data_IF_084367033280
#
_entry.id   IF_084367033280
#
_cell.length_a   1.000
_cell.length_b   1.000
_cell.length_c   1.000
_cell.angle_alpha   90.00
_cell.angle_beta   90.00
_cell.angle_gamma   90.00
#
_symmetry.space_group_name_H-M   'P 1'
#
loop_
_entity.id
_entity.type
_entity.pdbx_description
1 polymer ?
#
# COMPACT_ATOMS: atom_id res chain seq x y z
N UNK A 1 -9.83 -29.39 6.58
CA UNK A 1 -10.08 -27.94 5.43
C UNK A 1 -9.72 -26.19 6.25
N UNK A 2 -8.93 -25.54 6.12
CA UNK A 2 -8.74 -24.53 6.64
C UNK A 2 -9.08 -23.63 5.59
N UNK A 3 -9.43 -22.44 5.91
CA UNK A 3 -10.44 -21.58 5.28
C UNK A 3 -8.80 -20.25 4.81
N UNK A 4 -8.46 -20.16 3.65
CA UNK A 4 -7.58 -19.02 3.68
C UNK A 4 -7.93 -17.58 3.88
N UNK A 5 -6.97 -16.72 3.88
CA UNK A 5 -7.57 -15.55 3.92
C UNK A 5 -6.05 -14.52 3.40
N UNK A 6 -6.21 -13.41 2.51
CA UNK A 6 -5.04 -13.00 2.62
C UNK A 6 -4.56 -11.74 3.41
N UNK A 7 -3.05 -12.04 3.91
CA UNK A 7 -2.42 -11.39 4.34
C UNK A 7 -1.88 -10.05 3.72
N UNK A 8 -1.66 -9.89 3.05
CA UNK A 8 -0.22 -8.75 1.99
C UNK A 8 -0.69 -8.54 1.07
N UNK A 9 -0.57 -7.64 0.09
CA UNK A 9 -0.10 -7.68 -1.29
C UNK A 9 1.26 -6.63 -1.26
N UNK A 10 2.23 -6.82 -2.49
CA UNK A 10 3.40 -5.93 -2.44
C UNK A 10 3.17 -5.39 -3.57
N UNK A 11 3.50 -4.05 -3.66
CA UNK A 11 3.31 -3.06 -4.74
C UNK A 11 4.39 -2.16 -4.99
N UNK A 12 4.73 -1.93 -5.94
CA UNK A 12 6.34 -1.29 -5.93
C UNK A 12 5.46 0.40 -6.31
N UNK A 13 6.31 1.44 -5.42
CA UNK A 13 5.67 2.72 -5.67
C UNK A 13 6.98 3.58 -5.71
N UNK A 14 6.64 4.82 -6.26
CA UNK A 14 7.87 5.54 -5.89
C UNK A 14 8.24 6.22 -4.40
N UNK A 15 7.39 6.33 -3.81
CA UNK A 15 7.97 6.88 -2.53
C UNK A 15 6.89 6.45 -1.19
N UNK A 16 7.43 4.96 -0.46
CA UNK A 16 6.71 4.37 0.53
C UNK A 16 6.27 5.61 1.49
N UNK A 17 6.78 6.21 1.98
CA UNK A 17 6.25 7.26 3.03
C UNK A 17 5.26 8.01 3.06
N UNK A 18 5.28 8.52 1.40
CA UNK A 18 4.48 9.29 1.10
C UNK A 18 2.55 8.27 0.94
N UNK A 19 3.05 7.35 0.10
CA UNK A 19 1.82 6.35 0.31
C UNK A 19 1.48 5.68 1.02
N UNK A 20 2.32 5.52 2.40
CA UNK A 20 2.03 5.13 3.43
C UNK A 20 0.89 6.29 4.36
N UNK A 21 1.73 7.47 4.27
CA UNK A 21 0.87 8.64 4.90
C UNK A 21 -0.62 8.54 4.26
N UNK A 22 -0.89 8.61 2.81
CA UNK A 22 -2.74 8.35 2.01
C UNK A 22 -3.24 7.81 2.62
N UNK A 23 -2.36 6.10 3.02
CA UNK A 23 -3.40 4.95 3.79
C UNK A 23 -3.23 5.54 4.88
N UNK A 24 -2.89 5.59 5.43
CA UNK A 24 -3.27 5.99 7.29
C UNK A 24 -3.88 6.71 7.34
N UNK A 25 -4.30 7.80 6.60
CA UNK A 25 -5.22 9.25 5.91
C UNK A 25 -6.57 8.50 5.60
N UNK A 26 -6.28 8.35 4.13
CA UNK A 26 -7.96 7.64 4.20
C UNK A 26 -8.46 6.60 4.57
N UNK A 27 -7.95 5.08 5.06
CA UNK A 27 -8.45 4.15 5.65
C UNK A 27 -8.14 3.96 7.03
N UNK A 28 -7.61 4.75 8.03
CA UNK A 28 -6.92 4.67 9.01
C UNK A 28 -6.75 3.64 9.59
N UNK A 29 -5.35 3.44 8.58
CA UNK A 29 -4.51 2.06 9.21
C UNK A 29 -3.34 2.87 9.88
N UNK A 30 -2.73 1.69 10.22
CA UNK A 30 -1.05 1.90 10.91
C UNK A 30 -0.23 1.32 9.76
N UNK A 31 1.23 2.02 9.89
CA UNK A 31 2.30 1.37 9.87
C UNK A 31 2.65 -0.26 10.68
N UNK A 32 2.83 -1.71 10.28
CA UNK A 32 3.31 -2.67 10.82
C UNK A 32 4.22 -2.94 10.53
N UNK A 33 5.35 -2.10 9.99
CA UNK A 33 6.79 -2.62 9.87
C UNK A 33 7.26 -1.60 8.76
N UNK A 34 8.62 -1.59 9.10
CA UNK A 34 8.98 -0.54 7.96
C UNK A 34 10.41 -2.02 7.83
N UNK A 35 11.45 -1.25 6.92
CA UNK A 35 12.44 -1.94 7.17
C UNK A 35 13.24 -1.84 5.12
N UNK A 36 14.47 -2.68 5.32
CA UNK A 36 15.15 -2.98 4.43
C UNK A 36 14.49 -3.90 3.33
N UNK A 37 14.46 -3.89 2.19
CA UNK A 37 13.68 -5.11 1.26
C UNK A 37 14.76 -6.69 1.20
N UNK A 38 14.48 -7.46 1.35
CA UNK A 38 15.36 -8.79 0.63
C UNK A 38 16.18 -8.67 -0.50
N UNK A 39 15.51 -8.02 -1.40
CA UNK A 39 15.67 -7.96 -2.99
C UNK A 39 16.55 -6.31 -2.85
N UNK A 40 17.17 -6.13 -2.29
CA UNK A 40 16.75 -4.44 -2.44
C UNK A 40 16.24 -3.36 -2.24
N UNK A 41 16.63 -2.16 -2.07
CA UNK A 41 15.64 -0.82 -1.35
C UNK A 41 15.03 -0.71 -0.49
N UNK A 42 13.39 -0.58 -0.20
CA UNK A 42 13.18 -0.25 1.39
C UNK A 42 11.57 -0.62 0.96
N UNK A 43 10.74 -0.71 2.29
CA UNK A 43 9.37 -1.47 2.44
C UNK A 43 8.82 -0.64 3.44
N UNK A 44 7.75 -0.23 3.22
CA UNK A 44 6.83 0.00 4.82
C UNK A 44 5.83 -1.01 4.44
N UNK A 45 5.32 -1.11 5.50
CA UNK A 45 4.04 -1.92 5.84
C UNK A 45 2.87 -1.23 6.28
N UNK A 46 1.69 -1.17 5.61
CA UNK A 46 0.25 -0.17 6.16
C UNK A 46 -0.12 -1.37 6.23
N UNK A 47 -1.72 -1.53 7.03
CA UNK A 47 -2.98 -1.87 7.33
C UNK A 47 -3.48 -1.76 8.13
N UNK A 48 -4.29 -2.91 8.79
CA UNK A 48 -4.82 -3.18 9.83
C UNK A 48 -4.31 -4.29 10.84
N UNK A 49 -5.38 -4.63 11.52
CA UNK A 49 -4.62 -6.07 12.22
C UNK A 49 -5.22 -7.22 11.24
N UNK A 50 -5.63 -7.34 10.39
CA UNK A 50 -5.81 -8.66 9.39
C UNK A 50 -5.01 -8.43 8.03
N UNK A 51 -4.66 -7.43 7.72
CA UNK A 51 -4.18 -7.34 6.27
C UNK A 51 -2.97 -6.10 5.74
N UNK A 52 -2.38 -6.47 4.82
CA UNK A 52 -1.31 -4.55 4.80
C UNK A 52 -0.52 -4.82 3.57
N UNK A 53 -0.42 -3.79 2.96
CA UNK A 53 0.12 -3.24 1.73
C UNK A 53 1.42 -3.38 2.13
N UNK A 54 2.22 -4.19 1.46
CA UNK A 54 4.11 -3.79 1.40
C UNK A 54 3.95 -2.69 0.19
N UNK A 55 4.45 -1.61 0.64
CA UNK A 55 5.22 -0.56 -0.67
C UNK A 55 6.45 -0.59 -0.26
N UNK A 56 6.72 -0.93 -2.01
CA UNK A 56 8.35 -1.10 -1.84
C UNK A 56 8.43 -0.17 -2.74
N UNK A 57 9.77 0.19 -2.69
CA UNK A 57 10.55 0.99 -3.66
C UNK A 57 12.11 0.85 -4.16
N UNK A 58 12.73 0.02 -4.72
CA UNK A 58 13.84 0.27 -5.10
C UNK A 58 15.18 1.45 -5.14
N UNK A 59 14.48 2.57 -5.33
CA UNK A 59 15.03 3.86 -4.77
C UNK A 59 15.13 4.36 -6.08
N UNK A 60 15.12 3.73 -7.52
CA UNK A 60 15.00 4.86 -8.52
C UNK A 60 14.23 6.26 -8.98
N UNK A 61 13.47 6.02 -7.96
CA UNK A 61 12.61 7.79 -8.67
C UNK A 61 11.45 7.16 -9.28
N UNK A 62 10.82 7.85 -10.02
CA UNK A 62 9.46 8.28 -10.27
C UNK A 62 9.38 6.95 -11.15
N UNK A 63 7.66 6.12 -11.32
CA UNK A 63 7.69 5.05 -12.01
C UNK A 63 7.04 5.31 -12.60
N UNK A 64 7.15 4.57 -13.86
CA UNK A 64 5.59 4.82 -14.48
C UNK A 64 5.47 2.97 -15.43
N UNK A 65 4.13 2.93 -15.23
CA UNK A 65 3.95 1.52 -15.44
C UNK A 65 2.74 1.07 -16.31
N UNK A 66 2.87 0.42 -17.11
CA UNK A 66 2.00 0.43 -18.23
C UNK A 66 1.04 -0.05 -18.27
N UNK A 67 -0.18 0.81 -18.33
CA UNK A 67 -1.61 0.54 -18.30
C UNK A 67 -2.15 -1.00 -18.61
N UNK A 68 -2.87 -1.62 -17.48
CA UNK A 68 -3.13 -2.86 -17.20
C UNK A 68 -2.34 -3.66 -16.88
N UNK A 69 -0.63 -3.54 -16.46
CA UNK A 69 -0.01 -4.08 -15.67
C UNK A 69 -0.54 -5.58 -15.05
N UNK A 70 0.52 -6.09 -14.24
CA UNK A 70 -0.06 -7.63 -13.72
C UNK A 70 -1.12 -7.00 -12.52
N UNK A 71 -0.86 -6.15 -11.69
CA UNK A 71 -1.32 -4.76 -10.80
C UNK A 71 -2.03 -3.97 -11.60
N UNK A 72 -3.38 -3.75 -11.66
CA UNK A 72 -4.00 -3.01 -12.61
C UNK A 72 -4.17 -1.97 -11.22
N UNK A 73 -4.82 -2.11 -9.95
CA UNK A 73 -5.53 -1.52 -9.43
C UNK A 73 -5.80 -2.02 -7.72
N UNK A 74 -5.86 -1.54 -6.72
CA UNK A 74 -6.39 -2.23 -5.36
C UNK A 74 -7.61 -0.93 -4.90
N UNK A 75 -8.53 -2.06 -4.40
CA UNK A 75 -9.89 -1.40 -4.14
C UNK A 75 -9.88 -1.18 -2.76
N UNK A 76 -10.41 -0.22 -2.22
CA UNK A 76 -11.17 -0.03 -1.05
C UNK A 76 -12.06 0.33 -0.55
N UNK A 77 -12.59 -0.20 0.37
CA UNK A 77 -13.69 0.34 1.00
C UNK A 77 -14.09 0.90 2.47
N UNK A 78 -14.56 2.16 2.00
CA UNK A 78 -14.22 2.93 3.22
C UNK A 78 -15.40 3.18 3.59
N UNK A 79 -15.92 3.87 5.36
CA UNK A 79 -17.27 4.21 5.66
C UNK A 79 -17.35 5.43 5.77
N UNK A 80 -16.42 6.24 5.44
CA UNK A 80 -17.44 7.61 4.90
C UNK A 80 -15.96 7.93 3.82
N UNK A 81 -17.16 7.79 2.57
CA UNK A 81 -16.58 8.40 1.48
C UNK A 81 -16.74 10.01 0.88
N UNK A 82 -17.28 10.63 1.90
CA UNK A 82 -17.26 12.06 1.48
C UNK A 82 -15.89 12.64 2.29
N UNK A 83 -15.24 11.86 3.34
CA UNK A 83 -13.96 11.97 4.05
C UNK A 83 -13.02 11.91 3.51
N UNK A 84 -12.98 10.42 2.48
CA UNK A 84 -12.10 9.74 2.01
C UNK A 84 -11.90 11.22 0.79
N UNK A 85 -12.90 11.74 -0.04
CA UNK A 85 -12.70 12.14 -1.29
C UNK A 85 -12.34 13.47 -0.82
N UNK A 86 -12.12 14.13 0.01
CA UNK A 86 -11.25 15.53 1.03
C UNK A 86 -10.30 14.98 0.97
N UNK A 87 -9.48 13.42 1.51
CA UNK A 87 -8.45 13.37 1.34
C UNK A 87 -7.56 13.29 0.12
N UNK A 88 -8.19 13.09 -0.80
CA UNK A 88 -7.33 12.61 -2.15
C UNK A 88 -7.96 14.01 -3.47
N UNK A 89 -8.40 14.76 -2.84
CA UNK A 89 -9.04 16.34 -3.74
C UNK A 89 -8.04 17.10 -3.05
#
# INVERSE_FOLDING_TARGET
MSKGQLEHTNITVSDPERSAALFKRLCGWHERWRGPSQMGGWTVHVGDGQAYLALYTDGSGPLHHAKGAPLNHVGLVVDDLDGAERVVI
#
